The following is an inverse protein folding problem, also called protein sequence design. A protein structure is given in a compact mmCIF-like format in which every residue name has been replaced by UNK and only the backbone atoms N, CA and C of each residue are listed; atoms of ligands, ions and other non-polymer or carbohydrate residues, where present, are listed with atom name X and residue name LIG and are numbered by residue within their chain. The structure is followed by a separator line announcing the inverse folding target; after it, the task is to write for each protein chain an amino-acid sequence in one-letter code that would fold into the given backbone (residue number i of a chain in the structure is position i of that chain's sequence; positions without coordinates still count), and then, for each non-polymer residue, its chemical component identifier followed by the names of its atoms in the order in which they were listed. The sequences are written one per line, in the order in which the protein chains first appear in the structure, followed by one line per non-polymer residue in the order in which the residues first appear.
data_IF_946036137007
#
_entry.id   IF_946036137007
#
_cell.length_a   1.000
_cell.length_b   1.000
_cell.length_c   1.000
_cell.angle_alpha   90.00
_cell.angle_beta   90.00
_cell.angle_gamma   90.00
#
_symmetry.space_group_name_H-M   'P 1'
#
loop_
_entity.id
_entity.type
_entity.pdbx_description
1 polymer ?
#
# COMPACT_ATOMS: atom_id res chain seq x y z
N UNK A 1 4.08 -2.28 28.09
CA UNK A 1 3.40 -1.54 27.26
C UNK A 1 4.15 -1.44 26.26
N UNK A 2 3.87 -2.91 24.66
CA UNK A 2 4.61 -2.49 23.96
C UNK A 2 4.07 -2.01 22.82
N UNK A 3 5.14 -1.22 22.39
CA UNK A 3 5.02 0.27 21.38
C UNK A 3 5.64 -0.15 19.97
N UNK A 4 4.95 -0.99 18.95
CA UNK A 4 5.06 -1.08 17.57
C UNK A 4 5.36 -0.33 16.82
N UNK A 5 6.79 0.26 16.21
CA UNK A 5 6.30 1.10 14.95
C UNK A 5 6.18 0.69 14.03
N UNK A 6 5.01 0.50 13.30
CA UNK A 6 4.61 0.14 12.31
C UNK A 6 5.25 1.43 10.93
N UNK A 7 5.65 1.85 10.50
CA UNK A 7 6.05 2.31 9.13
C UNK A 7 5.37 1.85 7.69
N UNK A 8 4.54 2.85 8.46
CA UNK A 8 3.66 2.46 7.05
C UNK A 8 3.86 3.58 5.79
N UNK A 9 3.80 3.20 4.43
CA UNK A 9 4.22 3.73 3.83
C UNK A 9 3.03 4.32 2.79
N UNK A 10 2.61 5.18 1.81
CA UNK A 10 1.41 5.44 1.66
C UNK A 10 1.91 5.59 -0.60
N UNK A 11 1.34 4.57 -1.01
CA UNK A 11 1.65 4.12 -2.61
C UNK A 11 0.15 4.80 -2.99
N UNK A 12 0.21 6.31 -3.84
CA UNK A 12 -0.54 6.92 -4.78
C UNK A 12 -0.66 6.48 -6.34
N UNK A 13 -1.48 5.45 -6.87
CA UNK A 13 -1.76 5.01 -7.92
C UNK A 13 -3.17 5.58 -8.86
N UNK A 14 -2.59 5.78 -9.94
CA UNK A 14 -3.95 6.30 -11.51
C UNK A 14 -4.88 4.99 -10.91
N UNK A 15 -6.60 5.37 -11.29
CA UNK A 15 -7.85 4.12 -11.05
C UNK A 15 -7.91 3.37 -12.75
N UNK A 16 -7.03 3.07 -12.97
CA UNK A 16 -6.52 1.92 -13.89
C UNK A 16 -6.94 0.58 -13.84
N UNK A 17 -6.14 0.06 -12.72
CA UNK A 17 -5.81 -1.21 -12.38
C UNK A 17 -6.73 -1.71 -11.29
N UNK A 18 -7.22 -2.93 -10.98
CA UNK A 18 -7.45 -3.86 -10.22
C UNK A 18 -7.08 -4.28 -9.17
N UNK A 19 -6.79 -3.42 -8.09
CA UNK A 19 -6.30 -3.94 -7.00
C UNK A 19 -6.97 -4.80 -5.70
N UNK A 20 -6.52 -5.24 -5.12
CA UNK A 20 -6.97 -5.93 -4.23
C UNK A 20 -5.85 -6.17 -2.74
N UNK A 21 -6.08 -6.67 -1.82
CA UNK A 21 -5.14 -7.09 -0.52
C UNK A 21 -4.40 -7.66 -0.68
N UNK A 22 -4.70 -9.16 -1.03
CA UNK A 22 -3.73 -10.02 -1.36
C UNK A 22 -2.46 -9.66 -2.24
N UNK A 23 -2.18 -8.73 -2.94
CA UNK A 23 -0.99 -8.01 -3.78
C UNK A 23 0.04 -7.87 -2.80
N UNK A 24 0.91 -7.47 -3.49
CA UNK A 24 2.45 -7.38 -3.11
C UNK A 24 2.70 -5.82 -3.69
N UNK A 25 3.25 -4.79 -3.29
CA UNK A 25 3.94 -3.88 -4.17
C UNK A 25 5.25 -4.21 -3.92
N UNK A 26 5.97 -3.70 -5.03
CA UNK A 26 7.69 -3.71 -5.26
C UNK A 26 8.33 -2.49 -5.17
N UNK A 27 9.10 -1.66 -4.58
CA UNK A 27 9.28 -0.86 -4.71
C UNK A 27 10.88 -0.74 -3.84
N UNK A 28 11.84 -0.23 -4.72
CA UNK A 28 13.86 0.08 -4.44
C UNK A 28 13.99 -1.37 -4.05
N UNK A 29 13.42 -2.28 -4.35
CA UNK A 29 14.11 -3.78 -4.13
C UNK A 29 13.65 -4.33 -3.32
N UNK A 30 12.44 -3.84 -2.47
CA UNK A 30 11.73 -4.29 -1.24
C UNK A 30 10.36 -4.71 -1.09
N UNK A 31 9.87 -5.52 -0.50
CA UNK A 31 8.53 -6.32 -0.70
C UNK A 31 7.60 -5.32 0.31
N UNK A 32 6.41 -5.11 0.23
CA UNK A 32 5.00 -4.47 0.90
C UNK A 32 4.15 -5.00 0.65
N UNK A 33 3.68 -5.19 1.90
CA UNK A 33 1.97 -6.06 1.52
C UNK A 33 1.36 -5.01 2.17
N UNK A 34 -0.01 -4.72 1.00
CA UNK A 34 -0.80 -3.94 0.91
C UNK A 34 -1.80 -4.25 2.67
N UNK A 35 -1.80 -3.01 3.22
CA UNK A 35 -2.99 -3.38 4.33
C UNK A 35 -4.19 -2.60 4.21
N UNK A 36 -4.10 -1.64 3.37
CA UNK A 36 -5.44 -0.88 2.79
C UNK A 36 -5.46 -0.55 1.69
N UNK A 37 -6.72 -0.12 0.83
CA UNK A 37 -6.82 0.71 -0.32
C UNK A 37 -7.83 1.61 -0.08
N UNK A 38 -7.36 2.66 -0.82
CA UNK A 38 -8.59 3.97 -0.21
C UNK A 38 -8.46 4.74 -1.97
N UNK A 39 -10.12 4.12 -2.64
CA UNK A 39 -9.76 4.85 -3.97
C UNK A 39 -10.61 6.02 -3.89
N UNK A 40 -10.28 7.27 -4.40
CA UNK A 40 -10.56 8.40 -4.57
C UNK A 40 -10.78 8.59 -5.94
N UNK A 41 -12.19 8.37 -5.99
CA UNK A 41 -13.48 8.59 -7.19
C UNK A 41 -13.30 10.01 -7.73
N UNK A 42 -13.07 11.16 -7.58
CA UNK A 42 -12.65 12.63 -7.89
C UNK A 42 -11.47 12.87 -8.21
N UNK A 43 -10.56 12.46 -7.64
CA UNK A 43 -8.97 12.27 -8.46
C UNK A 43 -9.24 11.33 -9.18
N UNK A 44 -9.62 10.46 -8.74
CA UNK A 44 -9.48 9.46 -10.14
C UNK A 44 -7.72 8.50 -9.56
N UNK A 45 -7.68 8.66 -8.48
CA UNK A 45 -6.36 7.60 -7.59
C UNK A 45 -7.09 7.08 -6.80
N UNK A 46 -6.22 5.99 -6.33
CA UNK A 46 -6.16 4.93 -4.98
C UNK A 46 -4.85 5.02 -4.13
N UNK A 47 -4.93 5.73 -2.97
CA UNK A 47 -4.13 5.44 -1.95
C UNK A 47 -4.06 4.34 -1.67
N UNK A 48 -2.80 3.80 -1.72
CA UNK A 48 -2.41 1.98 -0.72
C UNK A 48 -1.56 2.47 0.10
N UNK A 49 -1.98 1.95 1.35
CA UNK A 49 -1.17 1.79 2.58
C UNK A 49 -0.85 0.37 2.37
N UNK A 50 0.57 0.26 2.85
CA UNK A 50 1.49 -0.84 2.36
C UNK A 50 2.54 -0.99 3.85
N UNK A 51 2.76 -1.95 4.31
CA UNK A 51 4.10 -2.21 5.28
C UNK A 51 5.00 -3.08 4.50
N UNK A 52 6.56 -2.74 5.32
CA UNK A 52 7.72 -3.17 4.64
C UNK A 52 7.43 -4.96 5.23
N UNK A 53 7.73 -6.02 4.46
CA UNK A 53 7.96 -6.99 4.81
C UNK A 53 9.51 -7.64 4.56
N UNK A 54 10.30 -8.17 5.23
CA UNK A 54 11.30 -9.12 4.94
C UNK A 54 11.01 -10.04 4.75
N UNK A 55 10.92 -10.70 3.29
CA UNK A 55 11.45 -12.13 2.39
C UNK A 55 12.59 -12.58 2.59
#
# INVERSE_FOLDING_TARGET
MEIVNTYNITFTVRNYHSINETMRIIWKGKYYRIISILPDKYKQSTDIIGELINE
#
